data_IF_358180519120
#
_entry.id   IF_358180519120
#
_cell.length_a   1.000
_cell.length_b   1.000
_cell.length_c   1.000
_cell.angle_alpha   90.00
_cell.angle_beta   90.00
_cell.angle_gamma   90.00
#
_symmetry.space_group_name_H-M   'P 1'
#
loop_
_entity.id
_entity.type
_entity.pdbx_description
1 polymer ?
#
# COMPACT_ATOMS: atom_id res chain seq x y z
N UNK A 1 7.44 34.98 -8.22
CA UNK A 1 7.01 33.55 -8.07
C UNK A 1 6.21 33.50 -9.71
N UNK A 2 6.39 34.60 -10.00
CA UNK A 2 5.40 34.60 -11.48
C UNK A 2 5.53 33.88 -12.84
N UNK A 3 6.56 32.88 -12.61
CA UNK A 3 7.85 32.47 -14.17
C UNK A 3 7.44 30.46 -13.39
N UNK A 4 6.46 30.08 -12.98
CA UNK A 4 6.04 28.89 -13.57
C UNK A 4 5.20 28.20 -13.83
N UNK A 5 5.21 27.22 -14.69
CA UNK A 5 4.15 26.59 -15.19
C UNK A 5 3.03 26.54 -14.23
N UNK A 6 1.47 26.55 -14.76
CA UNK A 6 0.52 26.25 -13.36
C UNK A 6 0.69 25.03 -13.12
N UNK A 7 0.70 24.02 -13.92
CA UNK A 7 1.24 22.41 -13.29
C UNK A 7 2.21 22.55 -11.87
N UNK A 8 3.38 22.91 -12.31
CA UNK A 8 4.24 22.73 -11.54
C UNK A 8 3.84 24.06 -10.37
N UNK A 9 3.26 25.04 -10.05
CA UNK A 9 2.62 25.60 -8.96
C UNK A 9 1.87 24.39 -8.34
N UNK A 10 0.78 23.99 -9.03
CA UNK A 10 -0.18 22.54 -8.26
C UNK A 10 0.33 21.91 -7.64
N UNK A 11 1.94 21.17 -7.71
CA UNK A 11 2.78 20.27 -7.51
C UNK A 11 2.76 21.20 -5.74
N UNK A 12 3.35 22.64 -5.37
CA UNK A 12 3.72 22.98 -4.43
C UNK A 12 2.70 23.88 -3.86
N UNK A 13 1.52 24.53 -4.34
CA UNK A 13 0.53 24.87 -3.94
C UNK A 13 -0.59 23.94 -4.54
N UNK A 14 -0.89 22.83 -4.41
CA UNK A 14 -2.53 22.18 -4.92
C UNK A 14 -3.63 23.54 -4.82
N UNK A 15 -4.58 23.80 -5.48
CA UNK A 15 -5.71 24.42 -4.93
C UNK A 15 -5.47 25.95 -5.35
N UNK A 16 -6.07 26.72 -6.03
CA UNK A 16 -6.53 27.88 -6.11
C UNK A 16 -8.00 27.74 -5.78
N UNK A 17 -8.23 28.69 -5.45
CA UNK A 17 -9.51 28.59 -4.21
C UNK A 17 -10.95 28.54 -5.01
N UNK A 18 -10.86 28.39 -6.69
CA UNK A 18 -12.04 28.49 -7.71
C UNK A 18 -12.26 27.23 -8.54
N UNK A 19 -11.11 25.90 -8.25
CA UNK A 19 -10.91 24.97 -9.25
C UNK A 19 -12.30 23.80 -8.78
N UNK A 20 -12.98 23.30 -9.35
CA UNK A 20 -13.97 22.05 -9.26
C UNK A 20 -13.02 20.72 -8.65
N UNK A 21 -13.60 20.27 -8.02
CA UNK A 21 -12.89 18.99 -7.09
C UNK A 21 -12.87 18.01 -8.59
N UNK A 22 -11.53 17.38 -9.30
CA UNK A 22 -11.99 16.15 -9.97
C UNK A 22 -11.20 15.03 -9.63
N UNK A 23 -12.39 13.99 -9.28
CA UNK A 23 -11.59 12.74 -8.57
C UNK A 23 -11.22 11.90 -9.94
N UNK A 24 -11.07 11.92 -11.10
CA UNK A 24 -10.67 11.43 -12.16
C UNK A 24 -8.98 11.53 -12.16
N UNK A 25 -8.59 13.01 -11.96
CA UNK A 25 -7.65 13.73 -12.26
C UNK A 25 -6.63 13.13 -10.78
N UNK A 26 -7.67 13.08 -9.52
CA UNK A 26 -7.05 12.63 -8.45
C UNK A 26 -6.66 11.70 -8.43
N UNK A 27 -7.44 10.22 -8.80
CA UNK A 27 -7.35 8.93 -9.00
C UNK A 27 -5.76 8.92 -10.31
N UNK A 28 -5.74 9.37 -11.07
CA UNK A 28 -4.60 9.84 -11.95
C UNK A 28 -3.03 9.81 -11.26
N UNK A 29 -3.30 11.05 -10.44
CA UNK A 29 -2.12 11.61 -9.97
C UNK A 29 -1.60 10.36 -9.04
N UNK A 30 -2.95 9.78 -8.26
CA UNK A 30 -2.54 8.51 -6.98
C UNK A 30 -1.95 7.74 -7.55
N UNK A 31 -2.34 6.98 -9.03
CA UNK A 31 -1.50 5.98 -9.61
C UNK A 31 -0.81 6.00 -10.10
N UNK A 32 -0.06 7.86 -10.59
CA UNK A 32 0.83 7.84 -10.95
C UNK A 32 1.70 7.54 -9.75
N UNK A 33 1.37 8.30 -8.43
CA UNK A 33 2.74 8.18 -7.53
C UNK A 33 2.66 6.49 -7.12
N UNK A 34 1.33 5.92 -6.88
CA UNK A 34 2.02 4.75 -6.54
C UNK A 34 2.61 3.50 -7.67
N UNK A 35 2.66 3.69 -8.87
CA UNK A 35 3.46 3.50 -9.79
C UNK A 35 5.34 4.01 -9.69
N UNK A 36 5.37 5.12 -9.16
CA UNK A 36 6.80 5.72 -9.26
C UNK A 36 7.45 5.36 -7.75
N UNK A 37 5.93 5.13 -6.88
CA UNK A 37 6.81 4.71 -5.46
C UNK A 37 7.02 2.68 -5.61
N UNK A 38 6.11 2.28 -6.08
CA UNK A 38 6.81 0.48 -6.89
C UNK A 38 8.34 0.74 -8.13
N UNK A 39 7.79 2.03 -8.61
CA UNK A 39 8.80 1.67 -9.36
C UNK A 39 10.45 1.87 -8.86
N UNK A 40 10.44 3.18 -7.36
CA UNK A 40 11.30 3.10 -6.83
C UNK A 40 12.55 1.87 -6.27
N UNK A 41 11.77 1.01 -5.66
CA UNK A 41 11.99 -0.23 -4.90
C UNK A 41 12.16 -1.48 -6.67
N UNK A 42 11.61 -1.45 -7.57
CA UNK A 42 12.05 -2.08 -8.43
C UNK A 42 14.24 -1.64 -8.48
N UNK A 43 13.82 -0.48 -8.87
CA UNK A 43 15.36 0.11 -9.41
C UNK A 43 16.34 -0.29 -8.24
N UNK A 44 16.06 -0.56 -7.20
CA UNK A 44 17.02 -1.43 -5.85
C UNK A 44 17.49 -2.78 -6.49
N UNK A 45 16.52 -3.54 -7.14
CA UNK A 45 16.62 -5.20 -6.75
C UNK A 45 18.12 -5.05 -7.45
N UNK A 46 18.61 -4.60 -8.71
CA UNK A 46 20.06 -4.93 -9.12
C UNK A 46 20.81 -4.73 -8.29
N UNK A 47 20.59 -3.37 -7.01
CA UNK A 47 22.18 -3.49 -5.90
C UNK A 47 22.21 -4.28 -5.07
N UNK A 48 20.71 -5.22 -4.72
CA UNK A 48 20.98 -6.30 -3.83
C UNK A 48 21.76 -7.17 -4.71
N UNK A 49 21.55 -7.14 -5.49
CA UNK A 49 22.24 -8.49 -6.20
C UNK A 49 23.86 -8.41 -6.64
N UNK A 50 24.02 -7.41 -6.33
CA UNK A 50 25.65 -6.67 -6.72
C UNK A 50 26.19 -6.44 -5.52
N UNK A 51 25.63 -6.30 -4.08
CA UNK A 51 26.11 -5.78 -3.04
C UNK A 51 26.08 -6.97 -1.84
N UNK A 52 25.10 -8.08 -1.82
CA UNK A 52 24.78 -9.03 -1.32
C UNK A 52 25.52 -10.43 -1.80
N UNK A 53 26.92 -11.09 -1.35
CA UNK A 53 27.61 -11.91 -1.66
C UNK A 53 27.58 -12.96 -0.80
N UNK A 54 27.88 -14.02 -1.31
CA UNK A 54 27.97 -15.51 -0.43
C UNK A 54 26.40 -16.12 -0.80
N UNK A 55 27.11 -17.46 -0.38
CA UNK A 55 25.95 -18.90 -0.55
C UNK A 55 25.47 -19.27 1.08
N UNK A 56 24.10 -19.90 1.29
CA UNK A 56 24.64 -21.03 2.55
C UNK A 56 23.90 -22.33 1.98
N UNK A 57 23.99 -22.79 2.68
CA UNK A 57 23.73 -24.58 2.37
C UNK A 57 22.37 -24.94 3.02
N UNK A 58 21.62 -25.14 2.96
CA UNK A 58 20.19 -25.73 2.88
C UNK A 58 19.81 -26.88 2.30
N UNK A 59 18.91 -27.25 3.25
CA UNK A 59 18.42 -28.82 2.98
C UNK A 59 17.72 -28.86 1.44
N UNK A 60 17.57 -29.88 0.78
CA UNK A 60 16.84 -29.34 -0.48
C UNK A 60 15.54 -29.72 -0.42
N UNK A 61 14.65 -28.68 0.03
CA UNK A 61 13.05 -29.08 -0.29
C UNK A 61 12.79 -29.75 -1.53
N UNK A 62 13.36 -30.02 -2.42
CA UNK A 62 12.78 -30.93 -3.72
C UNK A 62 13.38 -32.03 -3.01
N UNK A 63 14.04 -32.71 -2.16
CA UNK A 63 14.62 -33.84 -1.91
C UNK A 63 13.37 -34.32 -0.71
N UNK A 64 12.79 -35.45 -0.59
CA UNK A 64 11.85 -36.19 0.19
C UNK A 64 11.97 -36.27 1.76
N UNK A 65 12.01 -35.96 2.62
CA UNK A 65 12.76 -36.38 4.21
C UNK A 65 13.23 -38.03 4.23
N UNK A 66 14.41 -38.11 4.58
CA UNK A 66 15.78 -39.14 4.51
C UNK A 66 14.92 -40.55 4.95
N UNK A 67 13.68 -39.86 5.97
CA UNK A 67 12.71 -41.27 6.64
C UNK A 67 12.07 -42.16 5.66
N UNK A 68 12.12 -41.40 3.95
CA UNK A 68 11.39 -42.05 3.02
C UNK A 68 12.48 -42.50 1.84
N UNK A 69 13.56 -41.66 2.07
CA UNK A 69 14.76 -41.90 1.06
C UNK A 69 15.64 -42.92 1.58
N UNK A 70 15.83 -43.28 2.63
CA UNK A 70 16.26 -44.25 3.74
C UNK A 70 15.53 -44.98 3.63
N UNK A 71 15.04 -46.02 3.21
CA UNK A 71 13.63 -46.98 3.13
C UNK A 71 14.43 -47.93 4.09
N UNK A 72 14.13 -48.63 5.40
CA UNK A 72 14.50 -49.90 5.97
C UNK A 72 13.86 -50.82 4.87
N UNK A 73 14.59 -51.96 5.28
CA UNK A 73 14.65 -53.27 4.09
C UNK A 73 12.86 -53.46 4.11
N UNK A 74 12.17 -53.56 4.90
CA UNK A 74 10.73 -53.77 4.83
C UNK A 74 9.40 -53.82 4.28
N UNK A 75 9.60 -52.54 3.86
CA UNK A 75 8.23 -52.43 3.28
C UNK A 75 8.52 -51.54 1.63
N UNK A 76 9.43 -52.00 1.43
CA UNK A 76 9.99 -51.48 -0.42
C UNK A 76 9.77 -52.20 -1.65
N UNK A 77 8.87 -53.68 -1.47
CA UNK A 77 7.98 -54.43 -1.99
C UNK A 77 6.30 -54.18 -2.08
N UNK A 78 5.73 -53.13 -1.18
CA UNK A 78 4.55 -52.62 -1.73
C UNK A 78 4.00 -51.67 -2.51
N UNK A 79 5.20 -50.44 -2.21
CA UNK A 79 4.96 -49.43 -3.37
C UNK A 79 6.41 -49.93 -4.05
N UNK A 80 6.21 -50.54 -4.74
CA UNK A 80 7.01 -50.52 -6.39
C UNK A 80 7.64 -48.74 -7.19
N UNK A 81 8.64 -48.28 -6.42
CA UNK A 81 9.26 -46.80 -6.78
C UNK A 81 9.97 -46.27 -5.86
N UNK A 82 10.76 -46.16 -5.36
CA UNK A 82 11.69 -44.94 -4.67
C UNK A 82 11.47 -43.74 -5.48
N UNK A 83 10.62 -42.79 -4.62
CA UNK A 83 10.19 -41.40 -5.53
C UNK A 83 11.33 -41.11 -6.27
N UNK A 84 11.40 -40.88 -7.47
CA UNK A 84 12.48 -40.39 -8.24
C UNK A 84 13.42 -38.71 -7.77
N UNK A 85 13.00 -38.34 -6.98
CA UNK A 85 13.40 -37.20 -5.84
C UNK A 85 14.18 -37.49 -4.89
N UNK A 86 14.12 -38.72 -4.67
CA UNK A 86 15.63 -39.36 -3.42
C UNK A 86 17.10 -39.21 -4.08
N UNK A 87 17.36 -39.47 -5.44
CA UNK A 87 18.60 -39.04 -6.19
C UNK A 87 18.80 -37.45 -6.02
N UNK A 88 18.45 -36.69 -5.50
CA UNK A 88 18.36 -35.30 -5.53
C UNK A 88 19.91 -34.73 -4.31
N UNK A 89 20.61 -33.91 -4.53
CA UNK A 89 21.37 -34.09 -3.15
C UNK A 89 20.68 -33.19 -1.96
N UNK A 90 21.40 -33.80 -0.87
CA UNK A 90 20.72 -33.45 0.74
C UNK A 90 20.73 -32.45 0.60
N UNK A 91 21.68 -31.50 0.44
CA UNK A 91 21.78 -30.03 0.55
C UNK A 91 21.76 -29.25 -1.44
N UNK A 92 21.43 -27.78 -0.82
CA UNK A 92 21.64 -27.19 -2.33
C UNK A 92 22.07 -25.57 -1.73
N UNK A 93 22.87 -25.17 -2.44
CA UNK A 93 23.50 -24.25 -2.14
C UNK A 93 22.46 -22.95 -2.83
N UNK A 94 22.00 -22.04 -1.78
CA UNK A 94 21.43 -20.96 -2.10
C UNK A 94 22.07 -19.75 -2.26
N UNK A 95 21.99 -18.66 -2.89
CA UNK A 95 22.83 -17.26 -3.08
C UNK A 95 22.08 -16.32 -2.27
N UNK A 96 22.88 -15.58 -1.37
CA UNK A 96 22.55 -14.66 -0.56
C UNK A 96 21.55 -13.61 -1.52
N UNK A 97 22.38 -13.23 -2.87
CA UNK A 97 21.95 -12.39 -3.36
C UNK A 97 20.54 -12.26 -4.13
N UNK A 98 20.88 -13.52 -4.80
CA UNK A 98 19.46 -13.75 -5.36
C UNK A 98 18.33 -13.54 -4.78
N UNK A 99 18.26 -14.27 -3.20
CA UNK A 99 17.11 -13.89 -2.18
C UNK A 99 17.36 -13.03 -1.67
N UNK A 100 18.18 -11.98 -2.10
CA UNK A 100 18.30 -10.15 -1.71
C UNK A 100 17.63 -9.73 -2.79
N UNK A 101 17.89 -9.87 -3.64
CA UNK A 101 17.00 -9.54 -5.04
C UNK A 101 15.17 -9.85 -4.90
N UNK A 102 15.25 -11.23 -4.33
CA UNK A 102 14.17 -11.34 -4.48
C UNK A 102 13.05 -11.44 -3.72
N UNK A 103 13.72 -10.74 -2.35
CA UNK A 103 13.01 -10.36 -1.57
C UNK A 103 12.75 -8.60 -1.42
N UNK A 104 13.83 -7.99 -2.33
CA UNK A 104 13.24 -6.75 -2.59
C UNK A 104 12.12 -6.50 -3.90
N UNK A 105 12.65 -7.44 -4.89
CA UNK A 105 11.08 -7.52 -6.04
C UNK A 105 9.56 -7.95 -5.69
N UNK A 106 9.40 -8.66 -4.85
CA UNK A 106 8.24 -9.35 -3.75
C UNK A 106 7.71 -7.79 -3.19
N UNK A 107 8.46 -6.47 -3.11
CA UNK A 107 8.03 -5.76 -2.34
C UNK A 107 7.45 -4.39 -3.16
N UNK A 108 7.91 -4.98 -4.44
CA UNK A 108 7.59 -3.53 -5.44
C UNK A 108 5.71 -3.59 -6.01
N UNK A 109 5.15 -5.32 -5.99
CA UNK A 109 3.53 -4.42 -5.83
C UNK A 109 2.81 -3.90 -4.44
N UNK A 110 3.24 -4.64 -3.45
CA UNK A 110 3.02 -4.07 -2.16
C UNK A 110 3.37 -2.15 -1.71
N UNK A 111 4.19 -2.17 -2.50
CA UNK A 111 4.78 -0.46 -2.03
C UNK A 111 3.66 0.08 -2.72
N UNK A 112 3.57 0.10 -4.12
CA UNK A 112 2.47 0.56 -5.35
C UNK A 112 0.77 0.57 -4.64
N UNK A 113 0.20 -0.36 -4.01
CA UNK A 113 -0.73 -0.96 -3.35
C UNK A 113 -1.22 -0.29 -2.21
N UNK A 114 0.06 0.23 -1.60
CA UNK A 114 -0.10 1.02 -0.29
C UNK A 114 -0.87 2.08 -0.72
N UNK A 115 0.11 2.98 -2.05
CA UNK A 115 -0.38 4.08 -2.11
C UNK A 115 -1.95 4.34 -2.47
N UNK A 116 -2.30 3.48 -3.22
CA UNK A 116 -3.52 3.71 -3.97
C UNK A 116 -4.55 2.99 -2.97
N UNK A 117 -4.61 2.25 -2.11
CA UNK A 117 -5.51 1.81 -0.76
C UNK A 117 -4.88 2.87 0.48
N UNK A 118 -4.47 3.35 0.68
CA UNK A 118 -4.44 4.50 1.93
C UNK A 118 -5.16 5.76 1.44
N UNK A 119 -5.38 6.09 -0.34
CA UNK A 119 -5.99 7.09 -0.59
C UNK A 119 -7.63 7.34 0.30
N UNK A 120 -8.16 6.52 -0.42
CA UNK A 120 -9.60 6.49 -0.18
C UNK A 120 -9.54 6.03 1.70
N UNK A 121 -8.91 5.75 2.51
CA UNK A 121 -8.94 5.82 3.95
C UNK A 121 -8.27 7.08 4.63
N UNK A 122 -7.48 7.64 4.03
CA UNK A 122 -7.34 8.66 4.17
C UNK A 122 -8.04 10.01 3.99
N UNK A 123 -8.76 10.01 3.02
CA UNK A 123 -10.35 10.66 2.42
C UNK A 123 -11.55 10.41 3.66
N UNK A 124 -11.60 9.07 3.95
CA UNK A 124 -12.48 8.72 4.88
C UNK A 124 -12.01 9.42 6.53
N UNK A 125 -11.23 9.11 6.89
CA UNK A 125 -10.59 9.74 8.26
C UNK A 125 -10.70 11.17 8.18
N UNK A 126 -10.21 11.81 7.39
CA UNK A 126 -10.23 13.28 7.25
C UNK A 126 -11.93 13.40 7.27
N UNK A 127 -12.97 12.78 6.56
CA UNK A 127 -14.09 13.37 6.41
C UNK A 127 -14.68 13.20 7.68
N UNK A 128 -14.36 12.31 8.75
CA UNK A 128 -14.94 11.22 9.94
C UNK A 128 -14.47 12.58 10.83
N UNK A 129 -13.45 12.82 10.47
CA UNK A 129 -12.53 13.97 12.32
C UNK A 129 -13.02 15.56 11.84
N UNK A 130 -13.48 15.57 10.28
CA UNK A 130 -14.16 16.82 9.77
C UNK A 130 -15.62 16.95 10.35
N UNK A 131 -16.42 16.38 10.83
CA UNK A 131 -17.43 15.70 10.79
C UNK A 131 -18.43 16.79 10.14
N UNK A 132 -20.01 16.69 10.37
CA UNK A 132 -20.68 17.36 9.79
C UNK A 132 -20.58 19.49 10.36
N UNK A 133 -20.20 19.68 8.85
CA UNK A 133 -19.20 20.88 8.96
C UNK A 133 -19.97 21.70 8.06
N UNK A 134 -19.94 23.41 7.85
CA UNK A 134 -20.62 24.33 7.68
C UNK A 134 -20.56 24.29 6.21
N UNK A 135 -19.70 23.80 5.49
CA UNK A 135 -19.88 23.43 4.41
C UNK A 135 -19.96 22.38 3.92
N UNK A 136 -21.18 22.54 2.54
CA UNK A 136 -21.68 20.93 2.26
C UNK A 136 -20.85 20.15 1.03
N UNK A 137 -19.46 20.65 0.84
CA UNK A 137 -18.58 19.64 0.32
C UNK A 137 -19.01 18.52 0.19
N UNK A 138 -18.96 17.54 -0.56
CA UNK A 138 -18.95 15.81 -0.59
C UNK A 138 -18.06 15.05 -0.55
N UNK A 139 -18.48 13.65 -0.18
CA UNK A 139 -17.09 13.17 0.31
C UNK A 139 -16.11 12.89 -1.13
N UNK A 140 -16.69 12.99 -2.21
CA UNK A 140 -15.78 12.53 -3.28
C UNK A 140 -15.32 14.04 -4.03
N UNK A 141 -15.33 15.12 -3.09
CA UNK A 141 -14.47 16.51 -2.93
C UNK A 141 -13.36 16.44 -2.03
N UNK A 142 -13.46 15.30 -0.99
CA UNK A 142 -12.77 15.31 -0.01
C UNK A 142 -12.00 14.22 -0.60
N UNK A 143 -12.20 13.61 -1.32
CA UNK A 143 -11.57 12.44 -1.92
C UNK A 143 -11.13 12.56 -3.10
N UNK A 144 -10.78 13.96 -4.07
CA UNK A 144 -10.16 14.37 -4.85
C UNK A 144 -8.61 14.94 -4.49
N UNK A 145 -9.33 16.40 -3.16
CA UNK A 145 -8.46 16.89 -2.71
C UNK A 145 -7.50 15.94 -2.04
N UNK A 146 -7.47 15.11 -1.04
CA UNK A 146 -6.43 13.89 -0.34
C UNK A 146 -5.65 13.30 -1.49
N UNK A 147 -6.16 12.82 -2.62
CA UNK A 147 -4.98 12.68 -3.88
C UNK A 147 -3.76 13.37 -3.86
N UNK A 148 -3.80 14.68 -3.79
CA UNK A 148 -2.71 15.04 -4.38
C UNK A 148 -2.24 15.37 -2.72
N UNK A 149 -2.57 14.71 -1.71
CA UNK A 149 -1.48 14.53 -0.46
C UNK A 149 -0.56 13.40 -0.69
N UNK A 150 -0.63 12.16 -1.33
CA UNK A 150 0.27 11.60 -1.98
C UNK A 150 1.67 12.18 -2.65
N UNK A 151 1.66 13.21 -3.30
CA UNK A 151 2.54 14.06 -4.03
C UNK A 151 3.48 13.84 -3.32
N UNK A 152 3.58 14.29 -1.92
CA UNK A 152 5.13 14.80 -1.30
C UNK A 152 5.64 13.49 -1.68
N UNK A 153 5.00 11.95 -1.24
CA UNK A 153 5.93 10.69 -1.31
C UNK A 153 6.90 10.34 -2.55
N UNK A 154 6.20 11.09 -3.57
CA UNK A 154 7.84 11.10 -4.47
C UNK A 154 9.06 11.21 -3.94
N UNK A 155 9.39 12.71 -3.19
CA UNK A 155 10.41 12.79 -2.24
C UNK A 155 11.28 11.36 -1.83
N UNK A 156 10.96 11.02 -0.86
CA UNK A 156 11.80 9.28 -0.60
C UNK A 156 11.43 8.87 -1.76
N UNK A 157 10.55 8.64 -2.90
CA UNK A 157 10.40 7.51 -4.02
C UNK A 157 11.88 7.81 -4.88
N UNK A 158 12.16 9.10 -5.03
CA UNK A 158 13.43 9.54 -5.79
C UNK A 158 14.64 9.17 -5.44
N UNK A 159 14.43 9.73 -3.74
CA UNK A 159 15.79 9.24 -3.01
C UNK A 159 16.33 7.82 -3.03
N UNK A 160 15.31 7.16 -3.29
CA UNK A 160 15.31 5.52 -1.90
C UNK A 160 16.51 4.44 -3.25
N UNK A 161 16.56 4.77 -4.16
CA UNK A 161 17.68 3.83 -5.03
C UNK A 161 18.52 4.47 -4.84
N UNK A 162 19.33 5.88 -4.62
CA UNK A 162 20.76 6.22 -4.17
C UNK A 162 20.48 6.13 -2.96
N UNK A 163 19.95 6.11 -2.34
CA UNK A 163 20.23 5.87 -0.94
C UNK A 163 20.82 4.28 -0.13
N UNK A 164 19.29 3.22 -0.99
CA UNK A 164 19.67 2.16 -0.63
C UNK A 164 20.68 1.64 -1.15
N UNK A 165 21.66 2.37 -2.26
CA UNK A 165 22.62 1.47 -3.07
C UNK A 165 23.97 2.41 -2.12
N UNK A 166 23.72 3.37 -1.44
CA UNK A 166 24.68 4.07 -0.27
C UNK A 166 24.67 2.74 0.62
N UNK A 167 23.69 2.79 1.22
CA UNK A 167 23.40 1.79 2.33
C UNK A 167 24.00 0.51 2.05
N UNK A 168 23.45 -0.47 1.18
CA UNK A 168 24.26 -1.54 0.64
C UNK A 168 25.41 -1.91 0.41
N UNK A 169 26.09 -0.85 0.02
CA UNK A 169 27.71 -0.54 0.02
C UNK A 169 28.69 -0.75 1.25
N UNK A 170 27.52 -0.32 2.70
CA UNK A 170 28.14 -0.30 3.62
C UNK A 170 27.82 -1.18 4.78
N UNK A 171 26.57 -1.95 4.32
CA UNK A 171 25.91 -3.01 5.09
C UNK A 171 26.64 -4.12 5.62
N UNK A 172 26.56 -4.90 6.54
CA UNK A 172 27.08 -5.89 6.91
C UNK A 172 25.87 -7.21 6.57
N UNK A 173 25.96 -7.63 5.67
CA UNK A 173 24.29 -8.52 5.38
C UNK A 173 24.81 -9.99 6.61
N UNK A 174 23.75 -10.21 7.25
CA UNK A 174 23.86 -11.76 7.72
C UNK A 174 23.92 -12.74 6.56
N UNK A 175 24.58 -13.87 7.29
CA UNK A 175 25.20 -15.28 6.59
C UNK A 175 23.83 -16.25 6.32
N UNK A 176 22.76 -15.75 6.65
CA UNK A 176 21.70 -16.64 6.63
C UNK A 176 20.38 -15.90 5.57
N UNK A 177 19.41 -16.95 5.22
CA UNK A 177 18.37 -16.67 4.18
C UNK A 177 17.90 -15.16 4.82
N UNK A 178 17.00 -15.48 5.90
CA UNK A 178 16.13 -14.81 6.73
C UNK A 178 16.52 -13.41 7.21
N UNK A 179 18.20 -13.47 7.69
CA UNK A 179 18.75 -12.43 8.19
C UNK A 179 18.96 -11.25 6.75
N UNK A 180 19.28 -12.05 5.55
CA UNK A 180 19.29 -11.37 4.59
C UNK A 180 17.88 -10.79 3.90
N UNK A 181 16.68 -11.27 3.56
CA UNK A 181 15.64 -10.76 4.06
C UNK A 181 15.18 -9.66 4.74
N UNK A 182 15.38 -9.93 6.29
CA UNK A 182 15.05 -8.80 6.60
C UNK A 182 16.21 -7.63 7.18
N UNK A 183 17.41 -7.54 6.63
CA UNK A 183 18.03 -6.39 6.41
C UNK A 183 17.45 -5.88 4.94
N UNK A 184 17.29 -6.39 3.90
CA UNK A 184 16.76 -6.17 2.91
C UNK A 184 15.15 -5.16 2.96
N UNK A 185 14.18 -5.66 3.76
CA UNK A 185 13.38 -4.88 4.07
C UNK A 185 13.85 -3.45 5.14
N UNK A 186 14.87 -3.88 5.96
CA UNK A 186 15.30 -2.62 6.79
C UNK A 186 15.69 -1.30 6.06
N UNK A 187 16.63 -2.10 4.69
CA UNK A 187 17.17 -0.71 3.93
C UNK A 187 16.03 -0.11 3.44
N UNK A 188 15.11 -1.13 2.71
CA UNK A 188 14.12 -0.17 2.06
C UNK A 188 13.13 0.74 2.39
N UNK A 189 12.69 0.03 3.55
CA UNK A 189 11.95 0.67 4.25
C UNK A 189 12.48 1.92 4.97
N UNK A 190 14.07 2.14 5.32
CA UNK A 190 14.71 3.45 5.39
C UNK A 190 14.99 3.69 7.68
N UNK A 191 14.03 2.55 8.26
CA UNK A 191 14.46 2.30 9.36
C UNK A 191 16.15 2.40 9.71
N UNK A 192 16.77 1.62 9.21
CA UNK A 192 18.26 1.67 8.98
C UNK A 192 19.33 3.41 8.12
N UNK A 193 18.38 4.12 7.18
CA UNK A 193 18.80 5.10 6.88
C UNK A 193 17.66 6.57 7.11
N UNK A 194 18.77 6.97 8.25
CA UNK A 194 18.40 8.41 8.65
C UNK A 194 18.03 9.27 7.67
N UNK A 195 18.53 9.54 6.27
CA UNK A 195 18.04 10.52 5.47
C UNK A 195 16.84 10.22 4.86
N UNK A 196 16.71 8.84 4.42
CA UNK A 196 15.30 8.20 3.95
C UNK A 196 14.17 8.62 4.40
N UNK A 197 14.54 7.84 6.00
CA UNK A 197 12.96 8.50 7.19
C UNK A 197 12.99 9.84 7.38
N UNK A 198 14.00 10.88 7.08
CA UNK A 198 13.61 12.21 7.20
C UNK A 198 13.31 12.64 6.01
N UNK A 199 13.31 12.06 5.18
CA UNK A 199 12.59 12.59 3.88
C UNK A 199 11.35 12.00 3.68
N UNK A 200 10.97 10.51 4.79
CA UNK A 200 9.65 10.57 4.41
C UNK A 200 8.83 11.22 5.51
N UNK A 201 9.23 11.78 6.76
CA UNK A 201 8.63 12.67 7.58
C UNK A 201 8.55 13.97 7.02
N UNK A 202 9.07 14.39 6.14
CA UNK A 202 9.28 15.44 5.47
C UNK A 202 7.95 15.58 4.26
N UNK A 203 7.65 14.47 3.64
CA UNK A 203 6.40 14.58 2.97
C UNK A 203 5.46 14.02 3.77
N UNK A 204 5.43 13.19 4.54
CA UNK A 204 4.34 13.23 5.88
C UNK A 204 3.37 14.46 6.24
N UNK A 205 4.90 15.51 6.94
CA UNK A 205 4.29 16.84 6.94
C UNK A 205 3.48 17.36 6.31
N UNK A 206 4.19 17.22 5.23
CA UNK A 206 3.86 18.06 3.61
C UNK A 206 2.03 17.33 3.32
N UNK A 207 2.27 15.91 3.52
CA UNK A 207 0.95 15.37 3.15
C UNK A 207 -0.44 15.96 4.17
N UNK A 208 0.15 16.20 5.34
CA UNK A 208 -0.60 16.65 6.57
C UNK A 208 -1.35 18.24 6.20
N UNK A 209 0.42 18.97 5.76
CA UNK A 209 -0.54 20.34 5.41
C UNK A 209 -1.45 20.47 4.33
N UNK A 210 -1.18 19.18 2.86
CA UNK A 210 -2.52 19.40 2.23
C UNK A 210 -3.56 19.08 2.37
N UNK A 211 -3.79 18.27 3.85
CA UNK A 211 -5.25 18.00 3.67
C UNK A 211 -5.51 18.61 5.05
N UNK A 212 -5.03 19.62 5.93
CA UNK A 212 -5.52 20.74 6.41
C UNK A 212 -6.28 21.70 5.11
N UNK A 213 -5.37 21.62 4.23
CA UNK A 213 -6.21 22.52 3.03
C UNK A 213 -7.15 21.99 2.56
N UNK A 214 -7.23 20.64 2.11
CA UNK A 214 -8.58 19.83 2.13
C UNK A 214 -9.56 20.48 3.10
N UNK A 215 -9.85 20.13 4.18
CA UNK A 215 -10.21 20.31 5.46
C UNK A 215 -11.17 21.54 5.22
N UNK A 216 -10.21 22.24 5.29
CA UNK A 216 -10.89 24.00 5.32
C UNK A 216 -11.72 24.47 4.25
N UNK A 217 -10.78 23.83 2.76
CA UNK A 217 -11.57 24.51 1.55
C UNK A 217 -13.25 23.49 1.59
N UNK A 218 -13.08 22.17 1.74
CA UNK A 218 -13.96 21.02 0.86
C UNK A 218 -15.02 21.40 2.44
N UNK A 219 -14.74 21.41 3.49
CA UNK A 219 -15.69 20.89 4.49
C UNK A 219 -15.78 22.39 5.41
N UNK A 220 -14.82 23.48 5.18
CA UNK A 220 -15.50 25.05 5.74
C UNK A 220 -15.14 24.98 7.29
N UNK A 221 -14.09 24.21 7.52
CA UNK A 221 -13.96 23.98 8.91
C UNK A 221 -12.70 24.83 9.71
N UNK A 222 -12.56 25.52 10.78
CA UNK A 222 -11.62 26.70 11.38
C UNK A 222 -9.92 25.76 11.24
N UNK A 223 -9.06 26.86 11.41
CA UNK A 223 -7.96 26.50 10.77
C UNK A 223 -7.29 25.56 12.01
N UNK A 224 -7.71 25.64 13.27
CA UNK A 224 -7.24 24.79 14.09
C UNK A 224 -7.64 23.14 14.04
N UNK A 225 -9.19 23.28 13.80
CA UNK A 225 -10.12 22.05 13.50
C UNK A 225 -9.42 21.47 12.57
N UNK A 226 -9.24 22.21 11.27
CA UNK A 226 -8.51 21.02 9.65
C UNK A 226 -7.32 20.85 10.02
N UNK A 227 -6.00 21.78 10.82
CA UNK A 227 -4.82 21.50 11.24
C UNK A 227 -4.82 19.79 12.15
N UNK A 228 -5.89 19.89 13.19
CA UNK A 228 -5.94 18.56 14.23
C UNK A 228 -6.80 17.56 13.58
N UNK A 229 -7.57 17.81 12.45
CA UNK A 229 -8.41 16.50 11.81
C UNK A 229 -7.19 16.20 11.13
N UNK A 230 -6.42 17.12 9.92
CA UNK A 230 -4.99 16.58 9.00
C UNK A 230 -4.02 15.89 9.75
N UNK A 231 -3.63 15.88 10.94
CA UNK A 231 -3.02 15.09 11.83
C UNK A 231 -3.41 13.20 11.69
N UNK A 232 -4.64 13.29 11.69
CA UNK A 232 -5.79 11.89 11.67
C UNK A 232 -4.71 10.61 10.78
N UNK A 233 -5.26 11.37 9.10
CA UNK A 233 -4.56 10.42 8.30
C UNK A 233 -3.19 10.50 7.92
N UNK A 234 -2.23 11.58 8.50
CA UNK A 234 -0.61 11.29 8.86
C UNK A 234 -0.35 10.45 10.07
N UNK A 235 -1.12 10.52 10.69
CA UNK A 235 -0.28 9.43 11.73
C UNK A 235 -1.01 8.04 11.16
N UNK A 236 -2.10 7.89 10.76
CA UNK A 236 -3.11 6.54 10.20
C UNK A 236 -1.41 6.24 9.33
N UNK A 237 -1.30 6.76 8.22
CA UNK A 237 0.02 6.39 7.12
C UNK A 237 1.09 5.91 8.00
N UNK A 238 1.78 6.38 8.91
CA UNK A 238 3.15 6.59 9.94
C UNK A 238 3.35 5.36 10.76
N UNK A 239 1.92 5.24 11.68
CA UNK A 239 1.55 4.20 12.78
C UNK A 239 1.44 3.27 11.63
N UNK A 240 0.63 3.11 10.69
CA UNK A 240 0.50 2.09 9.80
C UNK A 240 1.54 1.15 9.26
N UNK A 241 2.59 2.53 9.22
CA UNK A 241 3.96 2.26 8.11
C UNK A 241 4.97 1.55 9.47
N UNK A 242 4.83 1.38 10.59
CA UNK A 242 5.10 0.85 11.91
C UNK A 242 5.00 -0.17 12.13
N UNK A 243 3.41 -0.35 11.86
CA UNK A 243 3.15 -1.67 12.18
C UNK A 243 2.93 -3.09 10.85
N UNK A 244 3.02 -2.35 10.10
CA UNK A 244 2.96 -3.32 8.89
C UNK A 244 4.53 -3.80 8.61
N UNK A 245 5.79 -3.04 8.95
CA UNK A 245 7.24 -3.45 8.94
C UNK A 245 7.45 -4.49 10.19
N UNK A 246 6.15 -4.43 11.22
CA UNK A 246 6.54 -5.27 12.50
C UNK A 246 6.07 -6.46 11.99
N UNK A 247 5.14 -6.72 11.28
CA UNK A 247 4.25 -7.77 10.95
C UNK A 247 4.90 -8.68 9.82
N UNK A 248 6.01 -8.03 8.93
CA UNK A 248 6.62 -9.04 8.03
C UNK A 248 5.78 -8.76 6.61
N UNK A 249 6.29 -9.61 5.61
CA UNK A 249 5.67 -9.43 4.32
C UNK A 249 4.35 -10.18 4.46
N UNK A 250 2.98 -10.26 4.02
CA UNK A 250 1.83 -10.74 4.12
C UNK A 250 2.25 -11.78 2.70
N UNK A 251 1.77 -13.53 2.81
CA UNK A 251 1.37 -14.13 2.09
C UNK A 251 1.08 -14.07 0.76
N UNK A 252 1.36 -14.37 -0.60
CA UNK A 252 0.27 -13.89 -1.65
C UNK A 252 -0.74 -14.02 -1.89
N UNK A 253 -1.79 -15.17 -0.91
CA UNK A 253 -2.70 -15.17 -1.03
C UNK A 253 -3.44 -13.74 -0.39
N UNK A 254 -2.88 -13.13 0.72
CA UNK A 254 -3.77 -12.41 1.37
C UNK A 254 -3.22 -10.86 0.44
N UNK A 255 -2.35 -10.76 0.15
CA UNK A 255 -2.35 -9.89 -0.80
C UNK A 255 -3.74 -9.97 -1.80
N UNK A 256 -3.86 -10.86 -2.58
CA UNK A 256 -4.70 -11.45 -3.41
C UNK A 256 -6.18 -11.06 -2.49
N UNK A 257 -6.38 -11.65 -1.28
CA UNK A 257 -7.81 -11.32 -0.98
C UNK A 257 -7.71 -9.89 -0.35
N UNK A 258 -6.89 -9.52 0.12
CA UNK A 258 -6.63 -7.75 0.02
C UNK A 258 -6.97 -6.66 -1.22
N UNK A 259 -6.58 -7.29 -2.52
CA UNK A 259 -6.96 -6.46 -3.40
C UNK A 259 -8.05 -6.68 -3.76
N UNK A 260 -9.19 -7.90 -3.37
CA UNK A 260 -10.34 -8.24 -4.02
C UNK A 260 -11.26 -7.45 -3.04
N UNK A 261 -11.07 -7.68 -1.48
CA UNK A 261 -11.71 -6.91 -0.45
C UNK A 261 -11.70 -5.34 -0.92
N UNK A 262 -10.60 -4.84 -1.25
CA UNK A 262 -10.83 -2.81 -1.51
C UNK A 262 -11.45 -2.61 -2.40
N UNK A 263 -11.22 -3.76 -3.42
CA UNK A 263 -12.24 -3.25 -5.27
C UNK A 263 -13.71 -3.77 -4.73
N UNK A 264 -13.54 -4.45 -3.93
CA UNK A 264 -15.45 -4.67 -3.25
C UNK A 264 -16.23 -3.87 -2.52
N UNK A 265 -15.07 -3.30 -1.72
CA UNK A 265 -15.14 -2.18 -0.74
C UNK A 265 -15.89 -0.60 -1.43
N UNK A 266 -14.56 -0.62 -2.62
CA UNK A 266 -14.73 1.05 -3.31
C UNK A 266 -15.90 1.48 -4.10
N UNK A 267 -16.62 0.84 -4.59
CA UNK A 267 -17.73 1.36 -5.26
C UNK A 267 -19.04 1.60 -3.89
N UNK A 268 -18.79 1.27 -3.13
CA UNK A 268 -19.75 1.66 -1.70
C UNK A 268 -19.20 2.87 -1.16
N UNK A 269 -17.72 2.64 -0.83
CA UNK A 269 -17.02 4.02 -0.55
C UNK A 269 -17.74 4.97 -1.13
N UNK A 270 -17.59 5.24 -2.50
CA UNK A 270 -17.30 6.25 -4.01
C UNK A 270 -18.83 6.81 -4.33
N UNK A 271 -19.85 5.68 -4.26
CA UNK A 271 -20.97 6.09 -5.13
C UNK A 271 -21.79 5.08 -4.24
N UNK A 272 -22.15 5.04 -2.79
CA UNK A 272 -22.77 4.24 -2.18
C UNK A 272 -24.61 4.49 -2.98
N UNK A 273 -24.55 5.48 -3.13
CA UNK A 273 -25.93 5.73 -3.99
C UNK A 273 -26.37 5.05 -5.18
N UNK A 274 -25.52 5.06 -5.79
CA UNK A 274 -25.64 4.36 -7.18
C UNK A 274 -25.77 2.70 -7.15
N UNK A 275 -24.98 2.52 -6.11
CA UNK A 275 -24.88 0.91 -5.62
C UNK A 275 -26.25 0.55 -5.19
N UNK A 276 -26.91 1.41 -4.15
CA UNK A 276 -28.23 1.18 -3.57
C UNK A 276 -29.10 1.06 -5.06
N UNK A 277 -29.33 1.89 -5.53
CA UNK A 277 -29.94 1.99 -6.59
C UNK A 277 -29.70 1.30 -7.64
N UNK A 278 -28.53 0.44 -8.26
CA UNK A 278 -28.77 -0.59 -8.71
C UNK A 278 -29.15 -1.77 -8.03
N UNK A 279 -29.01 -1.56 -6.96
CA UNK A 279 -29.27 -3.15 -6.08
C UNK A 279 -31.05 -2.84 -6.03
N UNK A 280 -31.73 -2.10 -5.90
CA UNK A 280 -32.66 -1.61 -5.88
C UNK A 280 -33.48 -2.29 -7.45
N UNK A 281 -32.50 -1.78 -8.32
CA UNK A 281 -33.50 -2.05 -9.87
C UNK A 281 -33.53 -3.82 -10.12
N UNK A 282 -32.50 -4.78 -9.26
CA UNK A 282 -32.41 -5.84 -9.53
C UNK A 282 -33.72 -6.40 -8.42
N UNK A 283 -33.83 -6.11 -7.20
CA UNK A 283 -34.99 -6.20 -6.14
C UNK A 283 -36.47 -5.90 -7.00
N UNK A 284 -36.34 -4.99 -8.06
CA UNK A 284 -37.79 -4.45 -8.40
C UNK A 284 -38.00 -5.26 -10.01
N UNK A 285 -37.18 -6.39 -10.40
CA UNK A 285 -37.62 -7.13 -11.52
C UNK A 285 -38.62 -7.61 -11.20
N UNK A 286 -39.78 -7.11 -11.90
CA UNK A 286 -41.13 -7.62 -11.87
C UNK A 286 -42.15 -6.43 -11.38
N UNK A 287 -42.08 -5.68 -10.47
CA UNK A 287 -43.08 -4.20 -10.55
C UNK A 287 -42.47 -3.15 -11.41
N UNK A 288 -43.72 -3.03 -11.93
CA UNK A 288 -43.77 -1.48 -13.35
C UNK A 288 -44.38 -0.69 -12.20
N UNK A 289 -43.16 0.52 -12.02
CA UNK A 289 -44.16 1.91 -11.28
C UNK A 289 -43.79 1.83 -9.44
N UNK A 290 -42.52 1.99 -9.43
CA UNK A 290 -41.65 2.71 -8.08
C UNK A 290 -40.90 4.00 -9.09
N UNK A 291 -41.60 4.97 -8.67
CA UNK A 291 -40.98 6.23 -8.36
C UNK A 291 -39.76 6.09 -7.71
N UNK A 292 -38.73 6.82 -8.29
CA UNK A 292 -37.08 6.77 -7.68
C UNK A 292 -36.86 6.62 -6.05
N UNK A 293 -37.38 5.59 -5.12
CA UNK A 293 -37.17 6.05 -3.66
C UNK A 293 -36.28 6.20 -3.04
N UNK A 294 -35.72 7.76 -3.48
CA UNK A 294 -34.52 8.44 -2.66
C UNK A 294 -33.81 7.44 -1.05
N UNK A 295 -32.73 7.23 -1.12
CA UNK A 295 -32.34 5.92 -0.09
C UNK A 295 -31.94 7.27 1.49
N UNK A 296 -32.65 6.91 2.09
CA UNK A 296 -32.67 7.29 3.56
C UNK A 296 -30.88 7.96 3.36
N UNK A 297 -30.94 8.95 4.29
CA UNK A 297 -29.13 9.10 4.47
C UNK A 297 -28.53 8.44 5.74
N UNK A 298 -28.74 7.44 6.62
CA UNK A 298 -28.70 6.56 7.30
C UNK A 298 -28.36 5.63 7.02
N UNK A 299 -29.30 5.31 5.60
CA UNK A 299 -28.65 4.15 4.60
C UNK A 299 -27.26 3.66 3.73
N UNK A 300 -27.32 5.33 3.13
CA UNK A 300 -26.16 5.39 2.57
C UNK A 300 -25.11 5.58 3.15
N UNK A 301 -24.86 6.13 4.51
CA UNK A 301 -23.98 5.96 5.48
C UNK A 301 -23.56 5.06 5.78
N UNK A 302 -24.45 3.67 5.88
CA UNK A 302 -24.24 2.19 6.64
C UNK A 302 -23.56 1.44 5.31
N UNK A 303 -23.81 2.17 3.58
CA UNK A 303 -23.36 1.45 2.89
C UNK A 303 -21.93 1.74 2.71
N UNK A 304 -21.70 3.26 2.88
CA UNK A 304 -20.42 4.08 2.90
C UNK A 304 -19.40 3.69 4.31
N UNK A 305 -19.90 3.24 5.09
CA UNK A 305 -18.71 2.43 6.75
C UNK A 305 -18.80 1.11 5.80
N UNK A 306 -19.27 0.29 5.74
CA UNK A 306 -19.27 -0.88 4.91
C UNK A 306 -18.05 -0.85 3.85
N UNK A 307 -18.22 -0.01 3.15
CA UNK A 307 -17.13 0.10 1.81
C UNK A 307 -15.59 0.70 2.51
N UNK A 308 -16.11 1.22 3.61
CA UNK A 308 -14.83 1.62 4.05
C UNK A 308 -14.11 0.57 4.86
N UNK A 309 -14.51 -0.19 5.58
CA UNK A 309 -13.89 -1.41 6.36
C UNK A 309 -14.03 -2.25 5.61
N UNK A 310 -14.52 -2.51 4.09
CA UNK A 310 -13.91 -3.53 2.64
C UNK A 310 -12.69 -3.58 2.56
N UNK A 311 -12.25 -2.14 2.24
CA UNK A 311 -11.24 -0.89 1.87
C UNK A 311 -9.91 -1.28 3.01
N UNK A 312 -10.68 -0.90 4.48
CA UNK A 312 -9.83 -0.73 5.59
C UNK A 312 -8.91 -2.23 5.69
N UNK A 313 -9.75 -2.98 5.57
CA UNK A 313 -9.43 -4.88 5.69
C UNK A 313 -8.34 -5.05 4.52
N UNK A 314 -9.11 -5.12 2.97
CA UNK A 314 -8.16 -5.01 2.15
C UNK A 314 -6.84 -4.17 2.33
N UNK A 315 -6.68 -3.09 2.72
CA UNK A 315 -5.73 -2.14 2.80
C UNK A 315 -4.49 -3.06 4.01
N UNK A 316 -5.09 -3.14 5.30
CA UNK A 316 -4.49 -4.22 6.32
C UNK A 316 -4.06 -5.37 5.39
N UNK A 317 -4.73 -6.52 4.93
CA UNK A 317 -4.24 -7.53 4.12
C UNK A 317 -3.14 -7.37 3.00
N UNK A 318 -2.96 -6.20 2.15
CA UNK A 318 -2.36 -6.11 1.01
C UNK A 318 -1.05 -5.58 1.83
N UNK A 319 -1.05 -5.67 2.99
CA UNK A 319 0.40 -4.99 3.95
C UNK A 319 0.38 -3.47 3.34
N UNK A 320 -0.39 -2.68 3.94
CA UNK A 320 -0.56 -1.64 3.28
C UNK A 320 -0.42 0.16 3.40
N UNK A 321 0.89 -0.49 4.46
CA UNK A 321 1.51 1.20 5.23
C UNK A 321 3.27 0.59 5.27
N UNK A 322 3.83 -0.42 5.16
CA UNK A 322 5.01 -0.60 5.48
C UNK A 322 6.47 -0.06 4.71
N UNK A 323 5.71 0.95 3.68
CA UNK A 323 6.27 1.53 2.71
C UNK A 323 6.18 2.21 2.08
N UNK A 324 5.44 3.14 2.93
CA UNK A 324 5.50 4.96 2.83
C UNK A 324 6.09 5.46 3.29
N UNK A 325 6.85 5.22 4.39
CA UNK A 325 7.87 6.03 5.46
C UNK A 325 9.08 4.86 5.88
#
# INVERSE_FOLDING_TARGET
>A
MSALPDPLIRLFLPFRADDPANPALAAVVVFAVAVLVGWSVSATVPVFEAHVSGTVTVDNPERPADVFCDGNDFESEILNGTPSACDEPRTVQKSLGARAASTASGLVVPFGLAVAFSWPVAAAVLWALTGASKASGSFRDVLAGTGWGFVPFLLPAAARPYLVERAARTFAFPGTLDGVAAAVRSILVGFGSEPLTALSLAALAWSAYVFAGVARRVRGVSRGRAVAAAVGPAILLGVASVVGNSLGPMPAQAVGYGVVLAALGAPFLVAPREVIEFNKQFELIGFRNTRSVEPEEWYVALHRFGGLAFVGLGYVLTGGPALLV
#
